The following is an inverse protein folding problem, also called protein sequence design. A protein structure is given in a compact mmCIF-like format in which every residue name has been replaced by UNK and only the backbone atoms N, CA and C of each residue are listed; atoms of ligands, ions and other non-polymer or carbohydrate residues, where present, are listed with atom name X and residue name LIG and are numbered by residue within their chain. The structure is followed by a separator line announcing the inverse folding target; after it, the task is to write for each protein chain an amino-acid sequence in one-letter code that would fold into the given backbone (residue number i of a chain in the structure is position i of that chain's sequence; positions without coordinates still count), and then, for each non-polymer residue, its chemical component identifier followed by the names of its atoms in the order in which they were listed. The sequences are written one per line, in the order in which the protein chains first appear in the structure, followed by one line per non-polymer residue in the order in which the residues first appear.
data_IF_762802078086
#
_entry.id   IF_762802078086
#
_cell.length_a   1.000
_cell.length_b   1.000
_cell.length_c   1.000
_cell.angle_alpha   90.00
_cell.angle_beta   90.00
_cell.angle_gamma   90.00
#
_symmetry.space_group_name_H-M   'P 1'
#
loop_
_entity.id
_entity.type
_entity.pdbx_description
1 polymer ?
#
# COMPACT_ATOMS: atom_id res chain seq x y z
N UNK A 1 18.82 15.90 -8.14
CA UNK A 1 17.45 15.73 -9.16
C UNK A 1 16.44 16.43 -9.07
N UNK A 2 15.86 17.29 -10.15
CA UNK A 2 14.93 18.36 -9.96
C UNK A 2 13.64 17.35 -10.54
N UNK A 3 12.69 17.53 -9.41
CA UNK A 3 11.07 17.09 -9.28
C UNK A 3 10.41 17.95 -9.86
N UNK A 4 9.79 17.62 -10.93
CA UNK A 4 8.93 18.22 -11.08
C UNK A 4 7.46 17.82 -10.88
N UNK A 5 6.68 19.22 -9.51
CA UNK A 5 6.01 19.21 -8.55
C UNK A 5 4.40 19.75 -9.57
N UNK A 6 3.57 18.65 -8.83
CA UNK A 6 2.46 18.41 -9.99
C UNK A 6 0.74 19.15 -9.65
N UNK A 7 0.89 20.09 -10.04
CA UNK A 7 -0.54 21.03 -10.15
C UNK A 7 -1.99 20.27 -9.84
N UNK A 8 -2.74 21.22 -9.75
CA UNK A 8 -4.17 20.31 -10.27
C UNK A 8 -4.88 19.85 -11.56
N UNK A 9 -4.19 21.06 -12.51
CA UNK A 9 -4.76 20.58 -13.60
C UNK A 9 -3.80 19.57 -14.49
N UNK A 10 -2.67 19.44 -13.70
CA UNK A 10 -1.59 18.12 -14.34
C UNK A 10 -1.92 16.58 -13.85
N UNK A 11 -2.45 16.66 -12.86
CA UNK A 11 -3.36 15.93 -11.95
C UNK A 11 -4.52 15.53 -12.21
N UNK A 12 -5.05 16.38 -12.83
CA UNK A 12 -6.36 16.26 -13.39
C UNK A 12 -5.91 15.33 -14.94
N UNK A 13 -5.12 15.87 -15.49
CA UNK A 13 -4.51 15.44 -17.04
C UNK A 13 -4.51 13.78 -16.81
N UNK A 14 -3.75 14.02 -15.53
CA UNK A 14 -3.18 12.10 -15.47
C UNK A 14 -4.34 11.33 -15.12
N UNK A 15 -5.13 11.18 -14.81
CA UNK A 15 -6.56 10.91 -13.85
C UNK A 15 -7.06 10.83 -15.38
N UNK A 16 -7.56 11.90 -16.12
CA UNK A 16 -8.27 11.09 -17.47
C UNK A 16 -7.29 10.50 -18.07
N UNK A 17 -6.12 9.96 -18.62
CA UNK A 17 -5.47 9.33 -19.22
C UNK A 17 -5.16 8.04 -18.76
N UNK A 18 -5.08 7.89 -17.66
CA UNK A 18 -4.34 7.09 -16.88
C UNK A 18 -5.10 5.92 -16.07
N UNK A 19 -6.22 6.31 -15.56
CA UNK A 19 -7.40 5.68 -14.89
C UNK A 19 -7.75 4.80 -15.77
N UNK A 20 -7.55 3.11 -15.08
CA UNK A 20 -8.71 2.28 -15.43
C UNK A 20 -9.63 1.55 -14.39
N UNK A 21 -10.08 1.03 -15.11
CA UNK A 21 -10.93 -0.05 -13.87
C UNK A 21 -11.02 -1.15 -13.28
N UNK A 22 -11.10 -1.46 -12.07
CA UNK A 22 -10.42 -1.99 -10.91
C UNK A 22 -11.49 -4.34 -11.37
N UNK A 23 -9.54 -4.62 -11.56
CA UNK A 23 -10.90 -6.19 -12.27
C UNK A 23 -11.24 -6.56 -10.95
N UNK A 24 -12.19 -7.63 -11.19
CA UNK A 24 -13.22 -8.14 -10.14
C UNK A 24 -12.14 -9.39 -10.14
N UNK A 25 -11.55 -10.06 -10.41
CA UNK A 25 -10.66 -11.45 -10.48
C UNK A 25 -9.35 -10.88 -9.44
N UNK A 26 -8.62 -9.35 -10.03
CA UNK A 26 -7.55 -9.09 -9.32
C UNK A 26 -7.61 -8.13 -8.27
N UNK A 27 -9.05 -8.15 -7.51
CA UNK A 27 -9.39 -7.02 -6.75
C UNK A 27 -8.60 -6.78 -5.48
N UNK A 28 -7.97 -7.77 -4.92
CA UNK A 28 -7.19 -7.85 -3.72
C UNK A 28 -5.54 -8.26 -3.96
N UNK A 29 -4.66 -8.57 -5.29
CA UNK A 29 -3.78 -8.06 -5.38
C UNK A 29 -3.54 -6.73 -5.42
N UNK A 30 -2.36 -6.75 -4.39
CA UNK A 30 -1.50 -5.64 -3.87
C UNK A 30 -0.20 -5.09 -4.53
N UNK A 31 -0.47 -3.58 -4.54
CA UNK A 31 0.81 -3.29 -4.66
C UNK A 31 1.41 -2.33 -3.69
N UNK A 32 2.70 -1.28 -3.86
CA UNK A 32 3.15 -0.60 -2.70
C UNK A 32 2.62 0.62 -3.81
N UNK A 33 2.37 1.52 -2.60
CA UNK A 33 2.12 3.06 -3.51
C UNK A 33 2.92 3.78 -4.56
N UNK A 34 4.20 3.16 -4.23
CA UNK A 34 5.54 3.54 -4.87
C UNK A 34 5.20 3.64 -6.34
N UNK A 35 5.94 4.67 -7.18
CA UNK A 35 5.83 5.77 -8.16
C UNK A 35 6.16 4.55 -9.76
N UNK A 36 6.89 3.99 -9.09
CA UNK A 36 8.02 3.50 -9.99
C UNK A 36 7.16 2.38 -10.78
N UNK A 37 6.21 1.48 -10.81
CA UNK A 37 5.64 0.52 -11.34
C UNK A 37 5.51 1.16 -12.85
N UNK A 38 5.73 -0.02 -13.58
CA UNK A 38 5.88 0.26 -15.12
C UNK A 38 3.70 0.43 -15.64
N UNK A 39 3.58 1.38 -16.16
CA UNK A 39 2.46 0.98 -16.76
C UNK A 39 1.72 0.21 -17.26
N UNK A 40 1.20 -1.28 -16.59
CA UNK A 40 0.64 -2.63 -17.23
C UNK A 40 -0.60 -2.24 -17.35
N UNK A 41 -1.38 -3.14 -18.53
CA UNK A 41 -2.91 -3.27 -17.86
C UNK A 41 -3.38 -4.38 -17.14
N UNK A 42 -2.62 -5.06 -16.14
CA UNK A 42 -2.85 -5.96 -15.17
C UNK A 42 -2.28 -5.55 -14.12
N UNK A 43 -1.84 -4.05 -14.04
CA UNK A 43 -1.45 -3.57 -12.71
C UNK A 43 -2.22 -3.57 -12.13
N UNK A 44 -2.13 -4.21 -10.38
CA UNK A 44 -3.34 -4.55 -9.47
C UNK A 44 -3.50 -3.05 -9.12
N UNK A 45 -5.06 -2.26 -8.93
CA UNK A 45 -5.40 -1.02 -8.93
C UNK A 45 -5.50 -1.10 -6.85
N UNK A 46 -4.89 -2.21 -6.07
CA UNK A 46 -5.17 -1.95 -4.35
C UNK A 46 -3.57 -1.32 -3.97
N UNK A 47 -3.64 0.02 -4.23
CA UNK A 47 -1.96 0.09 -4.01
C UNK A 47 -2.19 0.49 -2.35
N UNK A 48 -1.36 0.60 -1.73
CA UNK A 48 -0.94 0.95 -0.35
C UNK A 48 0.36 0.54 0.23
N UNK A 49 0.83 1.57 1.61
CA UNK A 49 2.23 1.64 1.77
C UNK A 49 2.66 0.14 2.01
N UNK A 50 3.32 0.08 1.22
CA UNK A 50 4.21 -1.62 1.78
C UNK A 50 3.78 -3.25 0.90
N UNK A 51 2.17 -2.73 0.12
CA UNK A 51 1.71 -3.81 -0.49
C UNK A 51 1.05 -4.89 0.93
N UNK A 52 1.41 -5.94 0.34
CA UNK A 52 1.14 -7.33 1.32
C UNK A 52 1.99 -7.17 2.82
N UNK A 53 3.31 -6.63 2.98
CA UNK A 53 4.03 -6.45 4.33
C UNK A 53 4.04 -5.62 4.55
N UNK A 54 3.15 -4.48 4.50
CA UNK A 54 2.84 -2.90 4.95
C UNK A 54 1.22 -3.48 6.04
N UNK A 55 0.59 -4.02 4.83
CA UNK A 55 -0.68 -4.61 5.46
C UNK A 55 -0.54 -5.59 6.65
N UNK A 56 0.21 -6.66 6.84
CA UNK A 56 0.37 -7.45 7.74
C UNK A 56 1.34 -6.61 9.02
N UNK A 57 1.96 -5.87 8.54
CA UNK A 57 2.44 -5.03 9.74
C UNK A 57 1.63 -4.74 10.00
N UNK A 58 0.55 -3.38 9.01
CA UNK A 58 -0.72 -2.78 10.13
C UNK A 58 -1.65 -3.85 11.25
N UNK A 59 -1.78 -5.17 10.94
CA UNK A 59 -2.67 -6.08 11.68
C UNK A 59 -1.31 -6.13 13.01
N UNK A 60 -0.29 -6.36 13.32
CA UNK A 60 0.48 -6.12 14.04
C UNK A 60 0.57 -4.66 15.00
N UNK A 61 0.73 -3.53 14.41
CA UNK A 61 0.89 -2.60 15.15
C UNK A 61 -0.51 -2.72 15.74
N UNK A 62 -1.73 -3.02 14.89
CA UNK A 62 -3.26 -2.44 15.32
C UNK A 62 -3.37 -3.31 16.87
N UNK A 63 -3.13 -4.58 17.00
CA UNK A 63 -3.14 -5.36 18.66
C UNK A 63 -2.17 -4.24 19.11
N UNK A 64 -0.99 -3.74 19.03
CA UNK A 64 -0.08 -3.03 19.69
C UNK A 64 -0.86 -1.56 20.24
N UNK A 65 -1.16 -1.21 19.51
CA UNK A 65 -2.12 0.56 19.88
C UNK A 65 -3.38 0.27 20.45
N UNK A 66 -4.08 -0.67 19.94
CA UNK A 66 -5.72 -1.19 20.80
C UNK A 66 -5.57 -2.05 21.64
N UNK A 67 -4.36 -2.77 22.11
CA UNK A 67 -4.33 -3.25 23.25
C UNK A 67 -5.22 -4.82 23.41
N UNK A 68 -5.51 -5.32 22.12
CA UNK A 68 -6.01 -6.54 21.86
C UNK A 68 -5.03 -7.49 21.74
N UNK A 69 -5.30 -8.96 22.12
CA UNK A 69 -4.13 -9.84 21.99
C UNK A 69 -4.05 -10.29 20.13
N UNK A 70 -2.99 -10.65 19.78
CA UNK A 70 -2.93 -11.51 18.68
C UNK A 70 -2.25 -12.92 18.53
N UNK A 71 -2.67 -14.01 17.95
CA UNK A 71 -1.40 -15.21 17.95
C UNK A 71 -0.72 -14.40 16.40
N UNK A 72 -0.28 -14.37 16.18
CA UNK A 72 1.00 -13.71 15.10
C UNK A 72 0.99 -14.77 14.19
N UNK A 73 1.24 -15.95 14.68
CA UNK A 73 1.29 -17.18 13.45
C UNK A 73 -0.47 -17.48 12.64
N UNK A 74 -1.14 -17.51 13.55
CA UNK A 74 -2.79 -17.29 12.93
C UNK A 74 -3.03 -16.03 12.11
N UNK A 75 -2.52 -15.22 12.44
CA UNK A 75 -3.32 -13.90 11.96
C UNK A 75 -1.98 -13.90 10.90
N UNK A 76 -1.03 -14.38 10.47
CA UNK A 76 -0.44 -14.58 9.17
C UNK A 76 -1.11 -15.44 8.35
N UNK A 77 -1.18 -16.92 8.60
CA UNK A 77 -2.07 -17.58 8.17
C UNK A 77 -3.63 -16.83 7.29
N UNK A 78 -4.49 -15.96 8.48
CA UNK A 78 -5.48 -15.16 7.89
C UNK A 78 -5.14 -14.81 7.32
N UNK A 79 -4.35 -13.92 7.04
CA UNK A 79 -4.25 -12.78 6.16
C UNK A 79 -3.81 -13.12 4.74
N UNK A 80 -3.06 -14.34 4.46
CA UNK A 80 -2.61 -15.35 3.44
C UNK A 80 -4.08 -15.77 3.04
N UNK A 81 -4.60 -16.41 3.62
CA UNK A 81 -6.37 -16.31 3.49
C UNK A 81 -7.21 -15.22 2.80
N UNK A 82 -7.10 -14.53 3.45
CA UNK A 82 -7.55 -13.43 3.45
C UNK A 82 -6.79 -12.39 1.49
N UNK A 83 -6.14 -12.50 0.86
CA UNK A 83 -5.32 -12.41 -0.22
C UNK A 83 -5.53 -13.73 -1.01
N UNK A 84 -5.76 -14.60 -0.85
CA UNK A 84 -6.60 -15.77 -1.64
C UNK A 84 -5.40 -16.98 -1.81
N UNK A 85 -4.38 -16.36 -0.79
CA UNK A 85 -3.02 -17.92 -0.47
C UNK A 85 -1.77 -17.19 -0.79
N UNK A 86 -0.52 -17.73 -0.99
CA UNK A 86 0.63 -17.64 -0.59
C UNK A 86 1.06 -16.83 -2.07
N UNK A 87 0.81 -17.08 -2.95
CA UNK A 87 0.83 -17.26 -4.26
C UNK A 87 0.49 -15.58 -4.95
N UNK A 88 -0.26 -15.12 -4.24
CA UNK A 88 -0.72 -13.79 -4.18
C UNK A 88 -0.01 -13.02 -3.20
N UNK A 89 0.51 -13.08 -2.49
CA UNK A 89 1.60 -12.51 -1.65
C UNK A 89 2.21 -11.69 -2.45
N UNK A 90 2.25 -10.35 -2.18
CA UNK A 90 3.03 -9.43 -3.43
C UNK A 90 3.78 -8.51 -2.64
N UNK A 91 5.23 -8.12 -2.66
CA UNK A 91 5.86 -6.91 -2.30
C UNK A 91 6.75 -6.51 -3.00
N UNK A 92 7.85 -5.97 -2.90
CA UNK A 92 8.54 -4.90 -3.83
C UNK A 92 10.02 -5.03 -3.41
N UNK A 93 10.85 -4.57 -4.50
CA UNK A 93 12.31 -4.01 -3.76
C UNK A 93 13.02 -3.51 -4.98
N UNK A 94 13.78 -2.75 -5.14
CA UNK A 94 14.32 -2.14 -6.44
C UNK A 94 15.80 -3.18 -6.61
N UNK A 95 16.27 -2.65 -8.13
CA UNK A 95 17.78 -2.92 -8.30
C UNK A 95 18.77 -2.41 -7.67
N UNK A 96 18.61 -1.58 -7.15
CA UNK A 96 19.63 -1.01 -5.91
C UNK A 96 19.83 -1.38 -4.80
N UNK A 97 19.33 -2.28 -4.22
CA UNK A 97 18.81 -3.27 -3.05
C UNK A 97 18.65 -4.68 -3.24
N UNK A 98 17.01 -5.24 -4.67
CA UNK A 98 16.69 -6.27 -4.16
C UNK A 98 17.22 -7.49 -3.98
N UNK A 99 18.98 -7.78 -4.57
CA UNK A 99 19.41 -8.68 -4.09
C UNK A 99 20.01 -9.07 -2.76
N UNK A 100 20.14 -7.99 -1.69
CA UNK A 100 20.57 -9.32 -0.76
C UNK A 100 19.27 -9.33 0.43
N UNK A 101 18.56 -8.48 0.71
CA UNK A 101 17.30 -8.70 1.53
C UNK A 101 15.93 -8.48 1.05
N UNK A 102 14.91 -9.24 1.17
CA UNK A 102 13.28 -9.35 0.79
C UNK A 102 13.19 -7.55 1.04
N UNK A 103 12.12 -7.45 0.62
CA UNK A 103 12.07 -5.57 0.28
C UNK A 103 12.35 -4.33 0.89
N UNK A 104 13.79 -4.07 0.36
CA UNK A 104 14.58 -3.77 0.60
C UNK A 104 14.76 -2.07 0.04
N UNK A 105 14.23 -2.45 -1.40
CA UNK A 105 14.06 -1.55 -2.05
C UNK A 105 12.94 -0.27 -1.87
N UNK A 106 11.85 -1.26 -0.47
CA UNK A 106 10.60 -0.67 -0.62
C UNK A 106 10.72 0.51 0.61
N UNK A 107 10.67 2.00 0.14
CA UNK A 107 10.76 3.03 1.25
C UNK A 107 10.06 2.80 2.35
N UNK A 108 9.07 2.46 2.42
CA UNK A 108 7.64 2.09 3.67
C UNK A 108 8.69 1.13 4.37
N UNK A 109 8.53 -0.20 3.73
CA UNK A 109 9.63 -1.03 4.76
C UNK A 109 10.77 -0.36 4.99
N UNK A 110 11.20 0.14 4.24
CA UNK A 110 12.76 0.44 5.08
C UNK A 110 12.54 1.49 5.88
N UNK A 111 11.55 2.19 6.09
CA UNK A 111 10.99 3.19 7.24
C UNK A 111 10.85 2.49 8.67
N UNK A 112 9.86 1.31 8.14
CA UNK A 112 9.50 0.67 9.20
C UNK A 112 10.95 -0.12 10.05
N UNK A 113 11.49 -0.14 9.35
CA UNK A 113 13.18 -1.04 9.84
C UNK A 113 14.21 -0.03 10.52
N UNK A 114 13.85 1.06 10.58
CA UNK A 114 14.73 2.42 10.25
C UNK A 114 14.18 3.09 11.79
N UNK A 115 12.28 2.88 12.11
CA UNK A 115 12.04 3.64 13.09
C UNK A 115 10.83 2.61 13.41
N UNK A 116 10.31 1.03 13.70
CA UNK A 116 9.70 0.56 14.09
C UNK A 116 8.44 1.33 15.22
N UNK A 117 8.92 1.59 16.10
CA UNK A 117 8.05 2.91 17.08
C UNK A 117 7.12 3.60 16.26
N UNK A 118 8.02 3.85 15.61
CA UNK A 118 6.83 5.47 14.34
C UNK A 118 5.59 4.67 13.94
N UNK A 119 5.68 3.20 13.42
CA UNK A 119 4.35 2.36 12.74
C UNK A 119 3.81 1.50 14.12
N UNK A 120 3.92 1.49 14.95
CA UNK A 120 3.84 1.12 16.33
C UNK A 120 3.96 -0.17 16.38
N UNK A 121 5.30 -0.77 15.75
CA UNK A 121 5.94 -2.30 16.01
C UNK A 121 7.18 -2.69 16.81
N UNK A 122 7.13 -3.86 17.31
CA UNK A 122 8.15 -4.43 18.21
C UNK A 122 9.14 -4.79 17.17
N UNK A 123 10.13 -4.75 17.38
CA UNK A 123 11.66 -5.82 17.08
C UNK A 123 11.35 -7.11 16.98
N UNK A 124 10.40 -7.85 17.36
CA UNK A 124 10.11 -9.03 17.53
C UNK A 124 9.19 -9.23 16.11
N UNK A 125 8.25 -8.56 16.01
CA UNK A 125 7.32 -8.25 14.92
C UNK A 125 7.67 -8.26 13.39
N UNK A 126 9.25 -7.16 13.76
CA UNK A 126 9.81 -7.17 12.41
C UNK A 126 10.60 -8.58 12.02
N UNK A 127 11.32 -8.53 12.43
CA UNK A 127 11.99 -9.72 12.82
C UNK A 127 10.80 -11.45 12.38
N UNK A 128 10.04 -11.13 12.73
CA UNK A 128 8.68 -12.25 12.51
C UNK A 128 8.33 -12.23 10.45
N UNK A 129 8.94 -11.02 10.38
CA UNK A 129 7.85 -10.86 9.10
C UNK A 129 9.38 -10.66 8.06
N UNK A 130 10.70 -10.56 8.14
CA UNK A 130 11.79 -10.78 7.99
C UNK A 130 11.69 -12.30 8.03
N UNK A 131 11.82 -13.45 8.38
CA UNK A 131 11.56 -14.61 8.61
C UNK A 131 10.69 -15.11 7.43
N UNK A 132 9.73 -14.80 7.61
CA UNK A 132 8.87 -15.22 6.70
C UNK A 132 8.85 -14.77 5.03
N UNK A 133 9.33 -13.45 5.00
CA UNK A 133 9.87 -12.91 3.71
C UNK A 133 10.83 -13.75 3.32
N UNK A 134 12.11 -13.74 4.25
CA UNK A 134 13.09 -14.69 3.66
C UNK A 134 12.71 -16.30 3.17
N UNK A 135 11.89 -16.88 4.01
CA UNK A 135 10.73 -18.35 3.43
C UNK A 135 10.39 -18.30 2.24
N UNK A 136 9.17 -17.54 2.21
CA UNK A 136 8.65 -17.06 0.74
C UNK A 136 9.72 -17.15 0.23
N UNK A 137 10.65 -16.40 -0.29
CA UNK A 137 11.35 -16.13 -1.32
C UNK A 137 11.79 -17.29 -1.77
N UNK A 138 12.68 -18.10 -0.96
CA UNK A 138 13.47 -19.23 -1.16
C UNK A 138 12.37 -20.59 -1.38
N UNK A 139 11.32 -20.20 -1.21
CA UNK A 139 9.82 -20.90 -1.98
C UNK A 139 9.08 -20.29 -3.44
N UNK A 140 10.07 -19.62 -3.91
CA UNK A 140 10.02 -19.48 -5.20
C UNK A 140 8.68 -17.98 -5.20
N UNK A 141 8.30 -17.35 -4.12
CA UNK A 141 7.64 -16.36 -4.29
C UNK A 141 8.11 -15.31 -5.01
N UNK A 142 7.45 -14.68 -5.65
CA UNK A 142 8.72 -13.17 -6.59
C UNK A 142 8.38 -12.14 -5.81
N UNK A 143 9.40 -11.31 -5.88
CA UNK A 143 9.59 -10.05 -5.70
C UNK A 143 9.29 -9.09 -6.74
N UNK A 144 8.63 -7.85 -6.79
CA UNK A 144 8.44 -7.39 -7.47
C UNK A 144 9.52 -6.35 -8.13
N UNK A 145 10.78 -6.51 -8.88
CA UNK A 145 11.81 -5.67 -8.97
C UNK A 145 11.64 -4.08 -9.95
N UNK A 146 11.18 -2.76 -9.14
CA UNK A 146 11.41 -1.47 -9.82
C UNK A 146 12.62 -0.99 -9.87
N UNK A 147 12.33 -0.27 -11.19
CA UNK A 147 13.59 0.14 -11.91
C UNK A 147 12.99 2.28 -11.87
N UNK A 148 14.50 2.56 -12.07
CA UNK A 148 14.66 3.61 -12.68
C UNK A 148 14.56 4.93 -10.54
N UNK A 149 14.80 5.80 -10.78
CA UNK A 149 14.97 6.82 -9.56
C UNK A 149 13.06 7.30 -8.88
N UNK A 150 13.17 7.97 -8.00
CA UNK A 150 11.74 8.22 -7.13
C UNK A 150 11.56 9.63 -8.06
N UNK A 151 10.40 9.77 -9.07
CA UNK A 151 9.79 10.98 -9.84
C UNK A 151 8.63 11.64 -9.23
N UNK A 152 8.55 11.24 -8.23
CA UNK A 152 6.75 11.28 -7.97
C UNK A 152 6.44 12.52 -7.68
N UNK A 153 5.90 13.42 -8.06
CA UNK A 153 5.24 15.09 -8.39
C UNK A 153 4.11 15.24 -7.25
N UNK A 154 3.29 14.34 -6.61
CA UNK A 154 2.16 14.35 -5.59
C UNK A 154 1.94 12.65 -5.71
N UNK A 155 0.88 12.89 -4.42
CA UNK A 155 0.11 11.89 -3.88
C UNK A 155 -1.45 12.18 -3.83
N UNK A 156 -1.48 10.42 -4.28
CA UNK A 156 -3.05 10.68 -4.61
C UNK A 156 -3.61 9.70 -4.30
N UNK A 157 -4.84 10.02 -3.64
CA UNK A 157 -5.66 9.21 -2.24
C UNK A 157 -6.92 8.96 -3.62
N UNK A 158 -7.45 7.72 -3.70
CA UNK A 158 -8.41 7.19 -4.64
C UNK A 158 -9.19 6.81 -3.50
N UNK A 159 -10.51 7.07 -3.51
CA UNK A 159 -12.08 6.28 -4.07
C UNK A 159 -12.79 5.91 -5.26
N UNK A 160 -13.66 4.76 -4.49
CA UNK A 160 -14.36 3.95 -6.07
C UNK A 160 -13.62 2.99 -6.37
N UNK A 161 -14.08 2.47 -7.86
CA UNK A 161 -13.97 1.30 -8.59
C UNK A 161 -12.93 1.56 -9.81
N UNK A 162 -11.40 2.20 -9.74
CA UNK A 162 -10.85 2.64 -10.59
C UNK A 162 -9.36 2.87 -10.04
N UNK A 163 -8.41 2.18 -10.62
CA UNK A 163 -7.19 2.46 -10.24
C UNK A 163 -6.40 3.69 -10.96
N UNK A 164 -5.03 3.95 -10.81
CA UNK A 164 -4.43 5.32 -11.83
C UNK A 164 -2.98 4.26 -12.18
N UNK A 165 -2.68 4.09 -13.47
CA UNK A 165 -1.62 3.97 -13.85
C UNK A 165 -0.32 5.10 -13.44
N UNK A 166 0.62 5.17 -12.76
CA UNK A 166 1.47 5.91 -11.99
C UNK A 166 2.39 6.68 -12.61
N UNK A 167 2.58 6.34 -13.77
CA UNK A 167 3.83 6.89 -14.73
C UNK A 167 3.10 8.03 -15.86
N UNK A 168 3.47 8.72 -15.99
CA UNK A 168 3.22 10.19 -17.10
C UNK A 168 4.23 10.56 -17.69
N UNK A 169 4.20 11.24 -18.71
CA UNK A 169 4.69 11.84 -19.47
C UNK A 169 3.94 13.51 -19.70
N UNK A 170 4.23 14.56 -19.09
CA UNK A 170 3.92 15.99 -19.18
C UNK A 170 4.21 16.95 -20.22
N UNK A 171 4.09 17.82 -20.88
CA UNK A 171 4.52 18.93 -21.72
C UNK A 171 4.44 19.65 -20.25
N UNK A 172 6.09 20.13 -20.72
CA UNK A 172 6.18 21.86 -20.43
C UNK A 172 6.82 22.69 -21.31
N UNK A 173 6.80 23.78 -20.63
CA UNK A 173 7.88 24.65 -21.68
C UNK A 173 9.31 24.51 -22.12
N UNK A 174 9.86 23.63 -21.30
CA UNK A 174 10.91 22.87 -21.11
C UNK A 174 10.99 21.40 -21.75
N UNK A 175 9.33 21.27 -22.41
CA UNK A 175 9.48 20.12 -23.10
C UNK A 175 8.87 18.86 -22.39
N UNK A 176 9.21 17.85 -23.04
CA UNK A 176 8.33 16.46 -22.74
C UNK A 176 9.26 15.69 -21.10
N UNK A 177 8.80 15.58 -19.99
CA UNK A 177 8.91 15.65 -18.81
C UNK A 177 8.10 14.03 -18.32
N UNK A 178 9.40 12.89 -18.20
CA UNK A 178 8.67 11.89 -17.37
C UNK A 178 8.29 12.22 -15.75
N UNK A 179 7.14 12.02 -15.08
CA UNK A 179 6.77 12.16 -13.59
C UNK A 179 6.45 11.14 -13.23
N UNK A 180 5.45 10.41 -11.74
CA UNK A 180 5.01 9.84 -11.27
C UNK A 180 4.52 10.04 -9.98
N UNK A 181 3.28 9.36 -9.74
CA UNK A 181 2.43 9.95 -8.25
C UNK A 181 2.39 8.47 -7.67
N UNK A 182 2.37 8.91 -6.18
CA UNK A 182 2.25 7.80 -5.01
C UNK A 182 0.89 7.56 -5.34
N UNK A 183 0.33 6.47 -5.23
CA UNK A 183 -1.14 6.44 -5.47
C UNK A 183 -1.59 5.59 -4.32
N UNK A 184 -2.31 5.78 -3.23
CA UNK A 184 -2.87 4.90 -2.59
C UNK A 184 -4.50 4.75 -2.74
N UNK A 185 -5.10 3.50 -2.83
CA UNK A 185 -6.56 3.44 -2.69
C UNK A 185 -7.44 2.77 -1.79
N UNK A 186 -8.06 3.59 -1.67
CA UNK A 186 -8.60 3.61 0.02
C UNK A 186 -10.18 2.68 -0.11
N UNK A 187 -11.15 2.96 -0.65
CA UNK A 187 -11.94 1.76 -1.04
C UNK A 187 -11.55 0.25 -1.44
N UNK A 188 -10.46 -0.47 -2.22
CA UNK A 188 -10.03 -1.25 -2.03
C UNK A 188 -9.30 -1.34 -0.88
N UNK A 189 -8.70 -0.97 -0.29
CA UNK A 189 -8.26 -1.03 1.48
C UNK A 189 -9.24 -1.34 2.65
N UNK A 190 -10.04 -0.78 2.36
CA UNK A 190 -11.07 -0.53 3.81
C UNK A 190 -11.76 -1.54 3.01
N UNK A 191 -12.58 -2.02 1.85
CA UNK A 191 -12.81 -3.69 1.57
C UNK A 191 -12.25 -4.78 1.84
N UNK A 192 -10.63 -4.78 1.80
CA UNK A 192 -9.68 -5.73 2.20
C UNK A 192 -9.65 -5.89 3.67
N UNK A 193 -9.76 -4.75 4.29
CA UNK A 193 -9.81 -4.90 5.75
C UNK A 193 -10.84 -5.14 6.87
N UNK A 194 -12.26 -4.94 5.78
CA UNK A 194 -13.64 -5.82 6.38
C UNK A 194 -13.53 -7.37 6.05
N UNK A 195 -12.70 -8.08 4.95
CA UNK A 195 -12.85 -9.26 4.91
C UNK A 195 -11.63 -9.96 5.76
N UNK A 196 -10.48 -8.98 6.02
CA UNK A 196 -8.99 -9.35 7.15
C UNK A 196 -9.72 -9.76 8.72
N UNK A 197 -10.79 -8.65 8.81
CA UNK A 197 -11.14 -8.57 10.31
C UNK A 197 -11.97 -9.61 10.99
N UNK A 198 -12.78 -9.89 9.77
CA UNK A 198 -13.38 -11.45 9.66
C UNK A 198 -12.45 -12.30 9.72
N UNK A 199 -11.61 -12.53 9.06
CA UNK A 199 -10.63 -13.66 8.90
C UNK A 199 -10.04 -13.91 10.46
N UNK A 200 -9.40 -12.34 10.56
CA UNK A 200 -8.95 -13.12 12.15
C UNK A 200 -10.05 -12.96 13.10
N UNK A 201 -10.86 -12.66 12.87
CA UNK A 201 -11.98 -13.29 14.12
C UNK A 201 -12.32 -14.62 14.06
N UNK A 202 -13.22 -15.47 12.77
CA UNK A 202 -13.24 -16.43 12.50
C UNK A 202 -12.09 -17.65 13.12
N UNK A 203 -10.77 -17.37 12.51
CA UNK A 203 -9.84 -18.08 12.88
C UNK A 203 -9.26 -18.00 14.28
N UNK A 204 -9.68 -17.60 15.10
CA UNK A 204 -9.54 -16.57 16.55
C UNK A 204 -7.78 -16.43 16.46
N UNK A 205 -7.68 -15.44 15.71
CA UNK A 205 -6.08 -15.09 15.70
C UNK A 205 -6.26 -13.46 16.81
N UNK A 206 -7.16 -13.52 16.40
CA UNK A 206 -7.23 -12.02 17.24
C UNK A 206 -8.53 -12.37 18.58
N UNK A 207 -8.07 -11.68 19.93
CA UNK A 207 -8.87 -12.14 20.99
C UNK A 207 -9.09 -10.31 21.16
N UNK A 208 -10.30 -9.81 21.09
CA UNK A 208 -10.73 -8.41 21.60
C UNK A 208 -11.39 -8.34 22.62
N UNK A 209 -11.62 -7.05 23.36
CA UNK A 209 -12.58 -7.04 24.57
C UNK A 209 -14.06 -7.07 24.39
N UNK A 210 -14.86 -7.29 25.54
CA UNK A 210 -15.91 -7.87 25.61
C UNK A 210 -16.53 -6.43 24.98
N UNK A 211 -17.50 -7.04 24.07
CA UNK A 211 -18.44 -6.38 22.82
C UNK A 211 -17.84 -5.39 21.70
N UNK A 212 -16.38 -6.34 21.55
CA UNK A 212 -16.07 -5.61 20.57
C UNK A 212 -16.18 -6.42 19.27
N UNK A 213 -16.35 -6.41 18.37
CA UNK A 213 -17.05 -6.97 17.25
C UNK A 213 -15.82 -6.71 15.71
N UNK A 214 -16.40 -7.56 14.68
CA UNK A 214 -15.88 -7.51 12.94
C UNK A 214 -15.37 -5.64 13.00
N UNK A 215 -16.89 -4.91 13.54
CA UNK A 215 -16.77 -3.66 12.72
C UNK A 215 -15.89 -2.99 13.61
N UNK A 216 -15.42 -3.01 14.87
CA UNK A 216 -13.74 -2.46 16.08
C UNK A 216 -12.89 -2.73 15.05
N UNK A 217 -13.02 -3.93 14.59
CA UNK A 217 -11.29 -4.53 14.55
C UNK A 217 -11.05 -3.29 12.99
N UNK A 218 -12.43 -3.67 12.09
CA UNK A 218 -11.98 -2.87 10.59
C UNK A 218 -11.71 -1.72 10.88
N UNK A 219 -12.55 -0.53 12.05
CA UNK A 219 -12.34 0.36 12.32
C UNK A 219 -10.70 0.79 13.03
N UNK A 220 -10.30 -0.25 13.52
CA UNK A 220 -9.14 -0.32 14.26
C UNK A 220 -7.57 -0.57 13.06
N UNK A 221 -7.78 -1.30 12.18
CA UNK A 221 -6.86 -1.42 10.91
C UNK A 221 -6.79 -0.19 10.20
N UNK A 222 -8.20 0.60 10.33
CA UNK A 222 -8.03 1.20 8.89
C UNK A 222 -7.50 2.90 9.38
N UNK A 223 -7.91 2.81 10.85
CA UNK A 223 -6.54 4.28 11.30
C UNK A 223 -5.41 3.58 11.34
N UNK A 224 -4.96 2.31 12.28
CA UNK A 224 -3.46 2.28 11.98
C UNK A 224 -2.99 2.23 10.98
N UNK A 225 -3.80 1.93 8.97
CA UNK A 225 -3.56 2.24 7.90
C UNK A 225 -2.99 3.68 7.37
N UNK A 226 -4.13 4.83 8.05
CA UNK A 226 -3.92 6.16 7.63
C UNK A 226 -3.06 6.25 8.76
N UNK A 227 -2.27 6.03 9.88
CA UNK A 227 -1.39 6.41 10.88
C UNK A 227 -0.09 5.77 9.59
N UNK A 228 0.02 4.75 9.09
CA UNK A 228 1.46 4.32 8.44
C UNK A 228 1.66 5.08 6.99
N UNK A 229 0.24 5.45 6.41
CA UNK A 229 0.14 6.32 5.43
C UNK A 229 0.95 7.42 5.46
N UNK A 230 0.37 8.21 6.23
CA UNK A 230 1.00 10.05 6.94
C UNK A 230 1.99 9.31 7.61
N UNK A 231 2.60 8.24 8.33
CA UNK A 231 4.21 8.68 8.54
C UNK A 231 5.14 8.64 7.70
N UNK A 232 4.30 7.44 6.51
CA UNK A 232 5.38 6.84 5.23
C UNK A 232 5.36 8.51 4.17
N UNK A 233 4.24 9.00 3.78
CA UNK A 233 4.48 10.55 3.10
C UNK A 233 4.83 11.62 3.85
N UNK A 234 4.72 11.64 5.14
CA UNK A 234 5.96 12.86 5.85
C UNK A 234 7.24 12.32 5.54
N UNK A 235 7.66 11.08 5.44
CA UNK A 235 9.40 10.67 5.14
C UNK A 235 9.35 10.57 3.95
N UNK A 236 8.81 10.23 3.00
CA UNK A 236 8.96 9.78 1.61
C UNK A 236 8.65 10.88 0.49
N UNK A 237 7.83 11.65 0.67
CA UNK A 237 7.10 12.42 -0.13
C UNK A 237 6.76 13.87 0.55
N UNK A 238 7.86 14.20 1.42
CA UNK A 238 7.78 15.62 1.69
C UNK A 238 7.72 16.92 0.81
N UNK A 239 6.86 17.71 1.13
CA UNK A 239 6.48 18.76 0.31
C UNK A 239 5.80 18.39 -1.16
N UNK A 240 5.32 17.02 -1.03
CA UNK A 240 4.24 16.92 -2.16
C UNK A 240 2.78 17.06 -1.81
N UNK A 241 2.05 17.96 -2.70
CA UNK A 241 1.03 18.08 -2.82
C UNK A 241 0.44 16.74 -2.78
N UNK A 242 -1.11 16.64 -1.52
CA UNK A 242 -1.67 15.41 -1.92
C UNK A 242 -3.08 15.71 -1.96
N UNK A 243 -3.52 15.17 -3.23
CA UNK A 243 -5.43 15.08 -3.96
C UNK A 243 -6.03 14.10 -3.41
N UNK A 244 -7.00 14.14 -2.97
CA UNK A 244 -8.24 13.44 -2.86
C UNK A 244 -8.80 13.03 -4.73
N UNK A 245 -9.29 12.03 -5.01
CA UNK A 245 -9.62 11.47 -6.12
C UNK A 245 -10.85 10.65 -5.89
N UNK A 246 -12.40 11.01 -5.99
CA UNK A 246 -13.60 10.36 -5.79
C UNK A 246 -14.07 9.99 -7.32
N UNK A 247 -13.57 9.14 -7.52
CA UNK A 247 -14.91 8.39 -8.71
C UNK A 247 -15.93 8.12 -8.78
N UNK A 248 -17.09 7.87 -9.80
CA UNK A 248 -17.78 7.35 -9.98
C UNK A 248 -17.84 6.18 -10.37
N UNK A 249 -18.89 5.41 -10.39
CA UNK A 249 -19.23 4.11 -11.54
C UNK A 249 -19.13 4.20 -13.00
N UNK A 250 -19.26 5.29 -13.14
CA UNK A 250 -18.90 5.48 -14.80
C UNK A 250 -17.00 5.96 -14.80
N UNK A 251 -16.42 6.23 -14.05
CA UNK A 251 -15.54 6.66 -13.83
C UNK A 251 -14.96 7.99 -13.90
N UNK A 252 -16.15 8.90 -14.18
CA UNK A 252 -15.92 10.30 -13.66
C UNK A 252 -15.35 10.64 -12.65
N UNK A 253 -15.34 11.67 -11.74
CA UNK A 253 -14.10 11.96 -11.19
C UNK A 253 -14.06 13.63 -10.58
N UNK A 254 -14.16 13.83 -9.37
CA UNK A 254 -13.80 14.86 -8.49
C UNK A 254 -12.73 15.00 -7.90
N UNK A 255 -11.86 15.98 -7.73
CA UNK A 255 -10.59 16.62 -7.26
C UNK A 255 -10.55 17.02 -6.05
N UNK A 256 -10.45 17.08 -4.98
CA UNK A 256 -9.84 17.93 -3.81
C UNK A 256 -8.53 18.00 -3.09
N UNK A 257 -7.78 19.26 -3.34
CA UNK A 257 -6.40 19.57 -3.00
C UNK A 257 -6.52 19.59 -1.61
N UNK A 258 -5.77 18.67 -0.57
CA UNK A 258 -5.55 18.90 0.65
C UNK A 258 -4.96 19.58 1.73
#
# INVERSE_FOLDING_TARGET
MFRHILNGIEVESLVRSNRYRVSSEHRFLSRCIDGRYENADDLPALAFPGADVGDFAVVMATANDYGFTIDIDKAFLSFLKTIGGVEHFRYHSDLHHGQTYPASGCGHWKQINMSPEAYRLKKDQIDFINHNLNTMKKNGIKENLLKGEHMEGAVLQLTGDYGIKPRFIIETDEGKVETAVFVYQRTLTDERHRLLARNLLEDKAVRLFEGCGEDYLYQALSDITDNHLLETIGRLAKNLPVFRIAFDNKGDFKIINL
#
